data_IF_128445924533
#
_entry.id   IF_128445924533
#
_cell.length_a   1.000
_cell.length_b   1.000
_cell.length_c   1.000
_cell.angle_alpha   90.00
_cell.angle_beta   90.00
_cell.angle_gamma   90.00
#
_symmetry.space_group_name_H-M   'P 1'
#
loop_
_entity.id
_entity.type
_entity.pdbx_description
1 polymer ?
#
# COMPACT_ATOMS: atom_id res chain seq x y z
N UNK A 1 0.31 2.58 -0.98
CA UNK A 1 -0.05 1.51 -0.09
C UNK A 1 -1.39 0.68 -1.13
N UNK A 2 -1.94 -0.48 -0.53
CA UNK A 2 -2.53 -1.06 -1.83
C UNK A 2 -3.23 -2.17 -0.96
N UNK A 3 -4.40 -2.59 -0.87
CA UNK A 3 -5.71 -3.44 -0.32
C UNK A 3 -5.31 -4.58 -0.76
N UNK A 4 -5.63 -5.68 -0.21
CA UNK A 4 -5.37 -7.34 -0.78
C UNK A 4 -6.58 -7.41 -1.95
N UNK A 5 -6.01 -7.81 -2.50
CA UNK A 5 -7.23 -7.65 -3.85
C UNK A 5 -7.46 -9.65 -4.55
N UNK A 6 -8.20 -10.23 -4.65
CA UNK A 6 -8.41 -11.40 -4.88
C UNK A 6 -8.14 -10.96 -6.91
N UNK A 7 -7.46 -11.32 -7.39
CA UNK A 7 -7.05 -11.18 -8.38
C UNK A 7 -7.61 -12.30 -9.24
N UNK A 8 -8.71 -12.08 -10.68
CA UNK A 8 -8.89 -13.46 -11.33
C UNK A 8 -8.01 -14.51 -11.32
N UNK A 9 -7.97 -15.72 -11.04
CA UNK A 9 -6.78 -17.11 -11.50
C UNK A 9 -6.56 -17.18 -10.45
N UNK A 10 -5.75 -15.96 -9.28
CA UNK A 10 -4.88 -16.18 -8.09
C UNK A 10 -5.67 -17.49 -6.80
N UNK A 11 -4.80 -17.96 -6.73
CA UNK A 11 -4.84 -19.25 -5.50
C UNK A 11 -5.67 -18.49 -4.26
N UNK A 12 -5.83 -17.10 -4.62
CA UNK A 12 -6.42 -16.35 -3.32
C UNK A 12 -7.69 -16.13 -3.55
N UNK A 13 -8.09 -15.68 -5.05
CA UNK A 13 -9.49 -15.96 -5.28
C UNK A 13 -9.98 -17.33 -5.22
N UNK A 14 -9.46 -18.29 -5.18
CA UNK A 14 -10.04 -19.15 -5.21
C UNK A 14 -10.32 -19.69 -4.18
N UNK A 15 -9.85 -19.30 -2.88
CA UNK A 15 -9.97 -19.46 -1.26
C UNK A 15 -10.99 -18.57 -1.14
N UNK A 16 -11.20 -17.49 -1.47
CA UNK A 16 -11.97 -16.34 -0.71
C UNK A 16 -13.26 -16.56 -1.91
N UNK A 17 -13.53 -17.32 -2.25
CA UNK A 17 -14.69 -17.98 -3.09
C UNK A 17 -15.33 -19.06 -2.50
N UNK A 18 -14.19 -19.88 -2.14
CA UNK A 18 -15.01 -20.86 -1.67
C UNK A 18 -14.88 -21.12 -0.08
N UNK A 19 -14.29 -19.68 0.55
CA UNK A 19 -14.81 -19.39 1.85
C UNK A 19 -16.10 -18.88 1.79
N UNK A 20 -16.51 -18.38 0.88
CA UNK A 20 -18.11 -17.16 0.73
C UNK A 20 -17.67 -16.19 0.79
N UNK A 21 -16.21 -15.89 0.60
CA UNK A 21 -15.64 -14.47 1.33
C UNK A 21 -16.22 -13.31 0.53
N UNK A 22 -16.06 -13.51 -1.39
CA UNK A 22 -15.75 -12.52 -2.19
C UNK A 22 -17.49 -11.94 -2.32
N UNK A 23 -17.60 -10.62 -2.14
CA UNK A 23 -18.85 -9.60 -2.26
C UNK A 23 -19.97 -9.68 -3.62
N UNK A 24 -18.64 -10.35 -4.40
CA UNK A 24 -19.12 -10.73 -5.88
C UNK A 24 -18.83 -11.42 -7.15
N UNK A 25 -19.12 -12.50 -7.66
CA UNK A 25 -18.69 -13.42 -8.18
C UNK A 25 -17.48 -13.09 -9.81
N UNK A 26 -18.10 -11.66 -9.83
CA UNK A 26 -16.97 -11.16 -11.02
C UNK A 26 -17.23 -9.65 -10.39
N UNK A 27 -15.84 -9.04 -10.53
CA UNK A 27 -15.69 -7.47 -9.79
C UNK A 27 -13.90 -7.35 -10.87
N UNK A 28 -14.01 -7.36 -11.66
CA UNK A 28 -12.48 -7.18 -12.79
C UNK A 28 -12.65 -5.61 -12.77
N UNK A 29 -13.41 -5.11 -12.90
CA UNK A 29 -13.44 -3.08 -12.94
C UNK A 29 -13.18 -2.78 -11.31
N UNK A 30 -13.07 -3.74 -10.46
CA UNK A 30 -13.11 -3.42 -8.95
C UNK A 30 -11.38 -3.86 -8.47
N UNK A 31 -10.93 -4.35 -9.37
CA UNK A 31 -9.35 -5.25 -9.35
C UNK A 31 -8.21 -3.90 -8.93
N UNK A 32 -8.38 -2.52 -8.90
CA UNK A 32 -7.66 -1.33 -9.18
C UNK A 32 -6.38 -1.65 -7.70
N UNK A 33 -7.00 -2.70 -6.91
CA UNK A 33 -5.76 -2.62 -5.46
C UNK A 33 -6.28 -1.24 -4.45
N UNK A 34 -7.07 -0.90 -4.76
CA UNK A 34 -7.87 0.18 -3.68
C UNK A 34 -9.28 -0.06 -3.67
N UNK A 35 -10.18 -1.27 -3.91
CA UNK A 35 -11.53 -1.53 -3.63
C UNK A 35 -11.42 -2.65 -2.95
N UNK A 36 -12.49 -2.85 -1.50
CA UNK A 36 -12.26 -3.94 -1.19
C UNK A 36 -13.68 -4.32 -1.45
N UNK A 37 -13.18 -6.04 -2.14
CA UNK A 37 -13.68 -6.86 -3.04
C UNK A 37 -14.08 -8.15 -1.91
N UNK A 38 -14.07 -8.37 -0.91
CA UNK A 38 -14.27 -9.62 -0.21
C UNK A 38 -14.70 -8.58 1.41
N UNK A 39 -14.87 -9.83 2.07
CA UNK A 39 -15.08 -9.75 3.53
C UNK A 39 -14.55 -10.07 4.44
N UNK A 40 -13.67 -9.48 5.29
CA UNK A 40 -12.34 -9.53 6.40
C UNK A 40 -13.43 -10.75 7.34
N UNK A 41 -11.88 -11.24 7.97
CA UNK A 41 -12.48 -12.16 8.83
C UNK A 41 -12.82 -11.54 10.19
N UNK A 42 -11.99 -10.23 10.41
CA UNK A 42 -11.75 -9.77 12.17
C UNK A 42 -12.64 -8.29 11.82
N UNK A 43 -12.84 -8.09 11.30
CA UNK A 43 -13.05 -6.57 10.71
C UNK A 43 -14.34 -6.34 10.01
N UNK A 44 -15.63 -5.09 10.01
CA UNK A 44 -16.26 -4.92 8.85
C UNK A 44 -15.66 -4.32 7.77
N UNK A 45 -16.31 -4.20 6.47
CA UNK A 45 -15.54 -4.09 5.12
C UNK A 45 -15.46 -1.93 5.68
N UNK A 46 -16.11 -1.53 5.85
CA UNK A 46 -16.44 -0.17 6.62
C UNK A 46 -15.35 0.26 7.32
N UNK A 47 -14.45 -0.57 8.59
CA UNK A 47 -13.92 -0.28 9.14
C UNK A 47 -12.49 -0.52 8.28
N UNK A 48 -12.40 -1.50 7.50
CA UNK A 48 -10.75 -1.52 6.65
C UNK A 48 -10.98 -0.66 5.67
N UNK A 49 -11.69 -0.15 5.05
CA UNK A 49 -12.20 1.07 4.29
C UNK A 49 -11.71 2.48 4.87
N UNK A 50 -12.45 2.35 6.45
CA UNK A 50 -12.11 3.90 7.11
C UNK A 50 -10.43 3.76 7.55
N UNK A 51 -9.96 2.75 8.02
CA UNK A 51 -8.52 2.16 8.06
C UNK A 51 -7.57 2.95 6.80
N UNK A 52 -7.70 2.21 5.90
CA UNK A 52 -7.19 2.78 4.56
C UNK A 52 -6.98 4.18 4.14
N UNK A 53 -8.68 4.95 4.14
CA UNK A 53 -8.37 6.01 3.92
C UNK A 53 -7.35 7.36 4.84
N UNK A 54 -7.65 6.66 6.36
CA UNK A 54 -6.98 6.95 7.35
C UNK A 54 -5.45 7.25 7.26
N UNK A 55 -5.03 5.86 6.86
CA UNK A 55 -3.40 5.89 6.36
C UNK A 55 -3.08 6.05 5.51
N UNK A 56 -4.13 6.55 4.02
CA UNK A 56 -3.48 7.23 3.19
C UNK A 56 -3.29 8.69 3.54
N UNK A 57 -4.49 9.35 4.59
CA UNK A 57 -4.10 11.02 4.73
C UNK A 57 -2.66 10.74 5.58
N UNK A 58 -2.79 9.81 6.55
CA UNK A 58 -1.32 10.07 7.75
C UNK A 58 0.00 9.80 6.58
N UNK A 59 0.22 8.88 5.74
CA UNK A 59 1.51 8.71 5.17
C UNK A 59 1.61 9.58 4.09
N UNK A 60 0.67 10.19 3.27
CA UNK A 60 0.71 11.22 2.25
C UNK A 60 0.41 12.68 2.56
N UNK A 61 0.73 12.96 4.12
CA UNK A 61 0.45 14.38 4.64
C UNK A 61 1.79 14.86 4.21
N UNK A 62 1.68 16.40 4.00
CA UNK A 62 2.72 17.23 3.58
C UNK A 62 3.78 17.10 4.12
N UNK A 63 3.26 17.24 5.98
CA UNK A 63 4.57 17.02 7.01
C UNK A 63 5.34 15.72 6.90
N UNK A 64 5.21 14.74 6.31
CA UNK A 64 5.69 13.34 5.76
C UNK A 64 6.17 13.56 4.66
N UNK A 65 5.62 14.09 3.62
CA UNK A 65 6.40 14.40 2.69
C UNK A 65 7.65 14.82 2.81
N UNK A 66 7.70 16.27 3.57
CA UNK A 66 8.59 17.20 3.70
C UNK A 66 9.58 16.18 4.39
N UNK A 67 9.47 15.58 5.47
CA UNK A 67 10.31 14.90 6.56
C UNK A 67 10.93 13.69 5.12
N UNK A 68 10.30 12.85 4.93
CA UNK A 68 11.19 11.71 3.44
C UNK A 68 11.56 12.68 2.57
N UNK A 69 11.60 13.56 2.24
CA UNK A 69 12.40 14.53 1.07
C UNK A 69 13.52 15.52 1.75
N UNK A 70 12.91 15.72 3.14
CA UNK A 70 14.54 16.34 3.76
C UNK A 70 15.94 14.88 3.94
N UNK A 71 14.98 14.20 4.66
CA UNK A 71 15.94 12.73 5.09
C UNK A 71 16.70 12.47 3.86
N UNK A 72 15.94 12.13 2.62
CA UNK A 72 16.86 11.82 1.00
C UNK A 72 18.07 13.14 0.54
N UNK A 73 17.44 14.31 0.99
CA UNK A 73 18.49 15.44 0.85
C UNK A 73 20.00 15.06 1.01
N UNK A 74 19.66 14.89 2.63
CA UNK A 74 20.37 14.68 3.69
C UNK A 74 21.82 13.81 3.30
N UNK A 75 20.98 12.46 3.18
CA UNK A 75 21.42 10.96 2.24
C UNK A 75 22.25 11.61 1.53
N UNK A 76 21.79 12.45 0.52
CA UNK A 76 22.08 12.44 -1.13
C UNK A 76 23.52 13.58 -0.71
N UNK A 77 23.20 14.44 0.03
CA UNK A 77 24.36 15.66 -0.09
C UNK A 77 26.04 14.65 1.39
N UNK A 78 25.44 13.92 1.82
CA UNK A 78 26.58 12.89 2.92
C UNK A 78 27.39 12.02 1.52
N UNK A 79 26.29 11.05 0.64
CA UNK A 79 26.85 10.58 -0.48
C UNK A 79 27.76 11.30 -1.33
N UNK A 80 27.73 12.62 -1.79
CA UNK A 80 28.26 13.55 -2.48
C UNK A 80 29.46 13.75 -1.88
N UNK A 81 29.65 13.92 -0.43
CA UNK A 81 30.56 14.22 0.47
C UNK A 81 31.26 13.14 0.56
N UNK A 82 31.21 12.25 0.70
CA UNK A 82 32.31 10.97 0.59
C UNK A 82 32.70 10.52 -0.49
N UNK A 83 32.05 10.72 -1.31
CA UNK A 83 32.53 10.78 -3.12
C UNK A 83 33.52 11.36 -3.41
N UNK A 84 33.29 12.75 -2.70
CA UNK A 84 34.38 14.20 -2.93
C UNK A 84 35.49 13.96 -2.25
N UNK A 85 35.48 13.11 -1.41
CA UNK A 85 36.49 13.16 0.15
C UNK A 85 37.00 11.77 0.02
N UNK A 86 37.11 11.12 -0.75
CA UNK A 86 37.79 9.75 -1.32
C UNK A 86 38.25 9.87 -2.80
N UNK A 87 39.87 9.66 -2.39
CA UNK A 87 40.35 8.88 -2.94
C UNK A 87 40.02 7.91 -3.04
N UNK A 88 39.80 6.65 -4.44
CA UNK A 88 39.56 5.42 -4.48
C UNK A 88 39.92 4.65 -3.07
N UNK A 89 39.22 3.42 -2.77
CA UNK A 89 39.72 2.78 -1.49
C UNK A 89 40.22 1.29 -2.60
#
# INVERSE_FOLDING_TARGET
MTVMTPFPGTPLYVRLRDEGRLLEERFWDRCTLFDVTYRPKRMSIEDLEAGLRWLFAELYSDAEFVRRRRAYMDIHKQLRREMNTGEPR
#
